data_IF_385577725145
#
_entry.id   IF_385577725145
#
_cell.length_a   1.000
_cell.length_b   1.000
_cell.length_c   1.000
_cell.angle_alpha   90.00
_cell.angle_beta   90.00
_cell.angle_gamma   90.00
#
_symmetry.space_group_name_H-M   'P 1'
#
loop_
_entity.id
_entity.type
_entity.pdbx_description
1 polymer ?
#
# COMPACT_ATOMS: atom_id res chain seq x y z
N UNK A 1 20.26 -36.43 -69.30
CA UNK A 1 21.53 -35.85 -68.27
C UNK A 1 20.67 -34.58 -67.78
N UNK A 2 19.45 -34.91 -66.64
CA UNK A 2 18.64 -34.22 -66.42
C UNK A 2 17.75 -34.59 -65.59
N UNK A 3 17.87 -35.00 -64.31
CA UNK A 3 16.45 -34.77 -63.19
C UNK A 3 17.40 -35.01 -61.96
N UNK A 4 18.71 -34.69 -61.53
CA UNK A 4 19.06 -34.39 -59.84
C UNK A 4 19.06 -33.31 -59.79
N UNK A 5 18.71 -32.17 -59.89
CA UNK A 5 18.40 -30.70 -59.33
C UNK A 5 17.08 -30.33 -58.76
N UNK A 6 15.47 -31.08 -59.07
CA UNK A 6 14.44 -30.87 -58.52
C UNK A 6 14.12 -31.05 -57.03
N UNK A 7 14.97 -32.69 -56.57
CA UNK A 7 14.86 -33.23 -55.41
C UNK A 7 15.53 -32.28 -54.39
N UNK A 8 16.41 -31.56 -54.25
CA UNK A 8 17.69 -30.99 -53.79
C UNK A 8 16.65 -29.80 -52.86
N UNK A 9 16.14 -29.01 -54.18
CA UNK A 9 15.51 -27.60 -53.79
C UNK A 9 14.02 -27.53 -53.05
N UNK A 10 13.51 -28.81 -53.27
CA UNK A 10 12.30 -29.16 -52.68
C UNK A 10 12.54 -29.69 -51.35
N UNK A 11 13.38 -29.87 -51.12
CA UNK A 11 13.95 -30.03 -49.55
C UNK A 11 14.55 -28.83 -48.20
N UNK A 12 15.61 -27.96 -49.34
CA UNK A 12 15.66 -26.90 -48.88
C UNK A 12 14.59 -26.23 -48.28
N UNK A 13 13.65 -26.07 -49.49
CA UNK A 13 12.34 -25.25 -48.95
C UNK A 13 11.67 -25.44 -47.68
N UNK A 14 11.31 -26.99 -47.68
CA UNK A 14 10.71 -27.51 -46.67
C UNK A 14 11.61 -27.33 -45.20
N UNK A 15 13.11 -27.30 -45.16
CA UNK A 15 13.81 -27.03 -44.26
C UNK A 15 13.41 -25.61 -43.15
N UNK A 16 13.47 -24.67 -44.76
CA UNK A 16 13.34 -23.56 -44.33
C UNK A 16 11.97 -23.04 -43.35
N UNK A 17 10.81 -23.61 -44.12
CA UNK A 17 9.55 -23.59 -43.76
C UNK A 17 9.80 -24.30 -42.43
N UNK A 18 10.17 -25.07 -42.14
CA UNK A 18 9.84 -25.83 -40.56
C UNK A 18 10.91 -25.09 -39.61
N UNK A 19 11.95 -24.22 -39.90
CA UNK A 19 12.99 -23.45 -38.67
C UNK A 19 12.12 -22.21 -38.80
N UNK A 20 11.04 -21.68 -40.22
CA UNK A 20 10.56 -20.81 -39.57
C UNK A 20 9.25 -20.59 -38.91
N UNK A 21 8.57 -22.01 -39.01
CA UNK A 21 7.74 -22.02 -38.13
C UNK A 21 7.81 -22.22 -36.48
N UNK A 22 8.88 -23.15 -36.12
CA UNK A 22 9.84 -23.03 -34.73
C UNK A 22 10.17 -21.80 -34.35
N UNK A 23 10.30 -21.19 -34.92
CA UNK A 23 10.71 -19.65 -34.41
C UNK A 23 9.49 -18.93 -34.21
N UNK A 24 8.51 -19.55 -34.78
CA UNK A 24 7.38 -18.35 -34.65
C UNK A 24 6.45 -18.73 -33.21
N UNK A 25 6.41 -20.09 -32.68
CA UNK A 25 6.06 -20.77 -31.47
C UNK A 25 7.16 -20.42 -30.41
N UNK A 26 7.94 -20.08 -30.38
CA UNK A 26 8.67 -19.99 -28.72
C UNK A 26 8.21 -18.20 -28.31
N UNK A 27 7.66 -17.22 -29.34
CA UNK A 27 7.15 -15.76 -28.81
C UNK A 27 5.86 -15.77 -27.90
N UNK A 28 5.18 -16.83 -27.37
CA UNK A 28 3.67 -16.72 -26.64
C UNK A 28 3.60 -17.13 -25.17
N UNK A 29 5.02 -17.28 -24.93
CA UNK A 29 4.64 -17.13 -23.19
C UNK A 29 5.29 -16.12 -22.31
N UNK A 30 4.48 -14.92 -22.68
CA UNK A 30 4.28 -13.66 -21.81
C UNK A 30 4.03 -14.25 -20.35
N UNK A 31 4.66 -14.68 -19.55
CA UNK A 31 3.75 -15.03 -18.43
C UNK A 31 3.85 -13.45 -17.98
N UNK A 32 2.42 -12.87 -17.12
CA UNK A 32 2.00 -12.10 -16.50
C UNK A 32 2.44 -11.98 -15.38
N UNK A 33 3.81 -11.54 -15.09
CA UNK A 33 3.77 -11.78 -13.28
C UNK A 33 3.14 -10.61 -12.81
N UNK A 34 1.89 -10.94 -12.34
CA UNK A 34 1.07 -10.05 -11.57
C UNK A 34 1.53 -9.49 -10.30
N UNK A 35 2.11 -8.46 -10.27
CA UNK A 35 2.51 -8.14 -8.96
C UNK A 35 1.79 -8.23 -8.00
N UNK A 36 1.52 -8.96 -6.68
CA UNK A 36 0.75 -9.08 -5.71
C UNK A 36 0.88 -7.92 -4.98
N UNK A 37 -0.82 -7.82 -4.89
CA UNK A 37 -1.18 -6.00 -3.99
C UNK A 37 -2.14 -6.54 -3.09
N UNK A 38 -2.11 -7.15 -2.25
CA UNK A 38 -2.87 -7.42 -1.21
C UNK A 38 -3.39 -6.73 0.03
N UNK A 39 -4.56 -6.57 0.13
CA UNK A 39 -5.25 -5.33 0.89
C UNK A 39 -5.85 -6.32 2.23
N UNK A 40 -4.74 -5.92 3.25
CA UNK A 40 -4.96 -6.90 4.46
C UNK A 40 -5.69 -5.89 5.81
N UNK A 41 -6.76 -6.12 6.34
CA UNK A 41 -7.27 -5.72 7.59
C UNK A 41 -6.03 -5.75 9.05
N UNK A 42 -5.82 -4.89 9.70
CA UNK A 42 -5.16 -5.32 10.63
C UNK A 42 -5.61 -4.37 12.09
N UNK A 43 -5.86 -5.20 13.15
CA UNK A 43 -5.88 -4.83 14.25
C UNK A 43 -5.27 -3.06 14.89
N UNK A 44 -5.86 -2.00 15.32
CA UNK A 44 -5.40 -0.73 15.66
C UNK A 44 -5.08 -0.75 17.38
N UNK A 45 -5.65 -0.96 18.27
CA UNK A 45 -5.25 -1.19 19.33
C UNK A 45 -4.27 -1.92 19.86
N UNK A 46 -4.23 -3.51 19.23
CA UNK A 46 -2.73 -3.79 19.79
C UNK A 46 -1.65 -3.53 19.16
N UNK A 47 -1.59 -2.58 17.98
CA UNK A 47 -0.53 -1.50 17.30
C UNK A 47 -0.47 -0.72 18.24
N UNK A 48 -1.64 0.56 18.53
CA UNK A 48 -1.03 1.43 19.44
C UNK A 48 -0.45 1.21 21.26
N UNK A 49 -1.10 0.01 21.07
CA UNK A 49 -0.25 -0.43 22.77
C UNK A 49 1.17 -0.79 22.90
N UNK A 50 1.94 -1.34 21.72
CA UNK A 50 3.21 -2.04 20.99
C UNK A 50 4.26 -1.10 21.83
N UNK A 51 5.60 -1.31 22.19
CA UNK A 51 6.65 -0.88 22.16
C UNK A 51 6.85 -0.02 20.94
N UNK A 52 6.83 -0.65 19.82
CA UNK A 52 7.10 0.12 18.33
C UNK A 52 5.88 1.63 18.27
N UNK A 53 4.86 1.03 18.36
CA UNK A 53 4.07 2.66 18.68
C UNK A 53 4.42 3.92 19.91
N UNK A 54 4.82 3.37 21.24
CA UNK A 54 5.40 4.20 22.27
C UNK A 54 6.60 4.93 21.61
N UNK A 55 7.46 4.24 20.68
CA UNK A 55 8.64 5.11 20.61
C UNK A 55 8.78 5.66 19.34
N UNK A 56 7.82 5.59 18.70
CA UNK A 56 7.52 6.20 17.18
C UNK A 56 6.18 7.41 16.83
N UNK A 57 5.32 7.10 18.04
CA UNK A 57 4.31 8.02 18.14
C UNK A 57 4.89 9.56 18.77
N UNK A 58 4.25 10.46 18.61
CA UNK A 58 3.96 11.82 19.68
C UNK A 58 3.24 11.65 20.43
N UNK A 59 2.65 12.87 21.17
CA UNK A 59 2.34 13.26 21.90
C UNK A 59 1.06 14.09 21.45
N UNK A 60 0.78 13.42 20.47
CA UNK A 60 -1.12 13.93 19.78
C UNK A 60 -1.95 12.98 20.02
N UNK A 61 -3.18 13.18 20.72
CA UNK A 61 -4.28 12.06 20.32
C UNK A 61 -4.56 11.84 19.23
N UNK A 62 -5.62 10.35 18.89
CA UNK A 62 -4.94 9.83 17.95
C UNK A 62 -6.96 9.09 17.92
N UNK A 63 -8.23 9.86 17.38
CA UNK A 63 -9.40 8.96 17.37
C UNK A 63 -9.49 8.28 15.94
N UNK A 64 -10.03 7.38 16.13
CA UNK A 64 -10.68 6.63 14.71
C UNK A 64 -11.80 7.00 14.29
N UNK A 65 -12.52 6.78 13.95
CA UNK A 65 -13.50 6.58 13.19
C UNK A 65 -14.90 7.68 14.06
N UNK A 66 -15.33 7.11 14.47
CA UNK A 66 -16.46 7.48 15.63
C UNK A 66 -16.11 8.17 17.12
N UNK A 67 -15.16 7.11 17.30
CA UNK A 67 -14.57 7.67 18.87
C UNK A 67 -15.02 9.07 19.31
N UNK A 68 -15.40 8.79 20.40
CA UNK A 68 -15.30 10.26 21.28
C UNK A 68 -14.29 10.53 21.68
N UNK A 69 -14.11 12.22 21.81
CA UNK A 69 -12.97 13.21 22.00
C UNK A 69 -13.86 14.13 22.42
N UNK A 70 -12.66 15.56 23.08
CA UNK A 70 -13.24 16.05 23.61
C UNK A 70 -13.68 17.63 22.83
N UNK A 71 -14.12 18.24 23.38
CA UNK A 71 -14.45 19.71 22.96
C UNK A 71 -14.15 20.28 21.92
N UNK A 72 -14.10 20.66 20.69
CA UNK A 72 -13.48 21.30 19.68
C UNK A 72 -13.38 22.74 20.17
N UNK A 73 -12.07 23.43 19.96
CA UNK A 73 -12.18 25.12 20.13
C UNK A 73 -11.81 25.64 18.77
N UNK A 74 -11.75 24.57 18.35
CA UNK A 74 -11.28 25.28 16.39
C UNK A 74 -10.74 23.74 15.77
N UNK A 75 -10.66 24.20 14.21
CA UNK A 75 -10.35 22.86 13.33
C UNK A 75 -9.94 23.76 12.27
N UNK A 76 -8.65 22.69 11.72
CA UNK A 76 -7.95 23.31 10.69
C UNK A 76 -9.14 22.63 9.36
N UNK A 77 -9.31 21.42 9.35
CA UNK A 77 -9.77 20.38 8.41
C UNK A 77 -9.56 19.12 8.31
N UNK A 78 -9.55 18.52 6.89
CA UNK A 78 -9.39 17.00 6.51
C UNK A 78 -8.12 17.06 5.75
N UNK A 79 -7.32 16.35 6.03
CA UNK A 79 -5.55 15.71 5.57
C UNK A 79 -5.89 14.19 5.27
N UNK A 80 -4.52 14.37 4.04
CA UNK A 80 -4.54 12.74 4.24
C UNK A 80 -2.89 12.89 3.99
N UNK A 81 -2.70 11.37 4.37
CA UNK A 81 -1.50 10.93 4.34
C UNK A 81 -1.39 9.68 3.53
N UNK A 82 -0.35 8.90 2.73
CA UNK A 82 0.34 8.13 2.39
C UNK A 82 1.78 7.74 2.66
N UNK A 83 1.97 6.61 3.34
CA UNK A 83 3.20 6.21 3.41
C UNK A 83 3.78 4.75 2.79
N UNK A 84 4.89 4.67 2.73
CA UNK A 84 5.16 3.09 1.94
C UNK A 84 6.45 3.10 3.24
N UNK A 85 6.78 1.29 2.79
CA UNK A 85 7.75 0.91 3.55
C UNK A 85 8.20 -0.23 2.81
N UNK A 86 9.30 -0.56 3.34
CA UNK A 86 10.16 -1.92 2.85
C UNK A 86 9.36 -2.87 3.45
N UNK A 87 8.81 -4.06 1.86
CA UNK A 87 8.11 -5.18 3.13
C UNK A 87 9.31 -6.87 2.62
N UNK A 88 10.32 -6.16 2.18
CA UNK A 88 11.32 -7.54 1.50
C UNK A 88 11.97 -8.08 2.79
N UNK A 89 11.71 -9.56 2.68
CA UNK A 89 11.61 -10.41 4.18
C UNK A 89 11.51 -9.84 5.36
N UNK A 90 10.09 -9.25 5.27
CA UNK A 90 9.11 -9.27 6.43
C UNK A 90 7.94 -9.74 5.95
N UNK A 91 7.22 -9.95 6.94
CA UNK A 91 5.49 -10.48 7.02
C UNK A 91 4.67 -9.22 6.46
N UNK A 92 3.59 -9.05 6.07
CA UNK A 92 2.98 -8.06 5.96
C UNK A 92 2.10 -7.50 7.20
N UNK A 93 2.37 -8.58 8.46
CA UNK A 93 1.86 -7.67 9.60
C UNK A 93 2.70 -6.88 10.09
N UNK A 94 3.92 -7.07 9.85
CA UNK A 94 5.18 -6.41 10.56
C UNK A 94 5.87 -5.22 9.41
N UNK A 95 5.45 -5.17 8.06
CA UNK A 95 5.68 -4.35 7.10
C UNK A 95 4.56 -3.30 7.37
N UNK A 96 2.75 -3.83 7.44
CA UNK A 96 2.14 -3.06 7.92
C UNK A 96 1.86 -2.34 9.21
N UNK A 97 2.37 -2.62 10.35
CA UNK A 97 2.67 -1.99 11.78
C UNK A 97 3.71 -0.95 11.30
N UNK A 98 4.65 -0.92 10.60
CA UNK A 98 5.55 -0.07 10.82
C UNK A 98 5.26 1.24 9.61
N UNK A 99 4.56 0.69 8.63
CA UNK A 99 3.94 1.71 7.94
C UNK A 99 2.36 2.58 8.32
N UNK A 100 1.83 1.71 9.08
CA UNK A 100 1.04 2.54 9.92
C UNK A 100 1.26 3.44 11.00
N UNK A 101 2.34 2.98 11.87
CA UNK A 101 3.09 3.81 12.39
C UNK A 101 3.54 5.10 11.58
N UNK A 102 4.07 4.80 10.84
CA UNK A 102 4.88 6.37 9.94
C UNK A 102 3.77 7.11 9.04
N UNK A 103 2.63 6.74 9.03
CA UNK A 103 0.74 7.25 8.87
C UNK A 103 0.81 8.12 9.75
N UNK A 104 0.49 7.53 10.94
CA UNK A 104 -0.04 8.25 12.26
C UNK A 104 0.82 9.42 12.95
N UNK A 105 2.23 9.21 12.49
CA UNK A 105 3.58 10.29 12.54
C UNK A 105 3.01 11.54 12.15
N UNK A 106 3.29 10.88 11.09
CA UNK A 106 2.97 12.09 9.41
C UNK A 106 1.76 13.26 9.37
N UNK A 107 0.21 12.27 10.32
CA UNK A 107 -0.87 12.88 10.72
C UNK A 107 -0.41 14.20 11.91
N UNK A 108 0.22 13.51 13.19
CA UNK A 108 0.56 14.07 14.45
C UNK A 108 1.93 15.41 13.69
N UNK A 109 2.58 15.25 13.39
CA UNK A 109 3.40 16.16 12.66
C UNK A 109 2.89 17.66 12.66
N UNK A 110 1.79 16.50 10.80
CA UNK A 110 1.09 18.02 10.58
C UNK A 110 -0.28 18.73 11.15
N UNK A 111 -0.56 17.95 12.58
CA UNK A 111 -1.40 18.86 13.81
C UNK A 111 -0.57 19.67 13.80
N UNK A 112 0.55 19.13 14.53
CA UNK A 112 1.69 20.12 15.33
C UNK A 112 2.07 21.58 14.48
N UNK A 113 2.29 21.06 13.29
CA UNK A 113 2.66 22.20 12.22
C UNK A 113 1.55 23.12 12.02
N UNK A 114 0.13 22.89 12.10
CA UNK A 114 -1.07 23.83 12.14
C UNK A 114 -1.49 23.74 13.23
N UNK A 115 -1.13 23.92 14.31
CA UNK A 115 -1.08 24.51 15.91
C UNK A 115 -2.00 23.57 16.03
N UNK A 116 -2.63 22.70 15.67
CA UNK A 116 -3.74 21.40 16.42
C UNK A 116 -2.96 20.98 17.29
N UNK A 117 -4.02 20.37 17.93
CA UNK A 117 -3.53 19.47 19.49
C UNK A 117 -4.32 17.73 19.25
N UNK A 118 -5.21 17.86 18.08
CA UNK A 118 -5.34 16.04 17.74
C UNK A 118 -5.90 15.89 16.75
N UNK A 119 -5.94 14.50 16.30
CA UNK A 119 -6.46 14.11 14.96
C UNK A 119 -7.24 13.14 15.22
N UNK A 120 -8.73 13.36 14.66
CA UNK A 120 -10.16 12.58 14.54
C UNK A 120 -10.76 12.32 13.37
N UNK A 121 -11.72 11.59 13.34
CA UNK A 121 -11.91 11.12 12.83
C UNK A 121 -10.85 10.11 11.39
N UNK A 122 -9.87 9.56 11.79
CA UNK A 122 -8.92 8.93 11.42
C UNK A 122 -9.27 7.77 10.43
N UNK A 123 -9.70 7.35 9.31
CA UNK A 123 -10.03 6.36 8.16
C UNK A 123 -8.91 5.75 7.82
N UNK A 124 -9.08 4.34 7.12
CA UNK A 124 -8.50 4.31 6.02
C UNK A 124 -8.98 4.66 4.58
N UNK A 125 -7.68 5.33 3.84
CA UNK A 125 -8.20 5.85 2.31
C UNK A 125 -7.54 4.88 1.58
N UNK A 126 -6.81 3.96 1.43
CA UNK A 126 -6.19 3.19 0.40
C UNK A 126 -6.82 2.88 -0.96
N UNK A 127 -6.49 3.26 -1.81
CA UNK A 127 -6.30 3.69 -3.39
C UNK A 127 -7.64 4.16 -3.33
N UNK A 128 -7.96 5.23 -2.37
CA UNK A 128 -8.66 6.25 -2.78
C UNK A 128 -10.20 5.96 -2.50
N UNK A 129 -10.32 4.87 -1.76
CA UNK A 129 -11.40 3.88 -1.26
C UNK A 129 -11.13 4.11 0.63
N UNK A 130 -12.41 4.72 1.54
CA UNK A 130 -12.58 4.75 2.48
C UNK A 130 -12.67 3.41 3.42
N UNK A 131 -12.45 2.94 4.36
CA UNK A 131 -12.33 2.01 4.98
C UNK A 131 -12.90 2.82 6.80
N UNK A 132 -13.71 2.80 7.50
CA UNK A 132 -14.49 2.93 8.60
C UNK A 132 -14.10 2.13 9.14
N UNK A 133 -13.37 2.50 10.43
CA UNK A 133 -13.63 1.16 11.53
C UNK A 133 -12.65 2.02 12.87
N UNK A 134 -13.27 2.03 13.76
CA UNK A 134 -12.51 2.33 15.18
C UNK A 134 -11.57 0.93 15.72
N UNK A 135 -11.59 -0.33 15.06
CA UNK A 135 -10.84 -0.70 15.37
C UNK A 135 -10.01 -1.77 14.85
N UNK A 136 -9.90 -1.68 13.32
CA UNK A 136 -9.35 -1.72 12.16
C UNK A 136 -8.67 -1.09 11.21
N UNK A 137 -7.39 -1.19 10.63
CA UNK A 137 -6.96 -0.78 9.78
C UNK A 137 -6.95 -1.41 8.49
N UNK A 138 -6.62 -0.81 6.50
CA UNK A 138 -6.51 -1.49 5.76
C UNK A 138 -5.05 -0.79 5.57
N UNK A 139 -4.53 -2.11 4.72
CA UNK A 139 -2.72 -1.84 4.26
C UNK A 139 -2.65 -2.75 2.80
N UNK A 140 -2.09 -2.38 2.48
CA UNK A 140 -1.91 -2.83 0.82
C UNK A 140 -0.50 -3.30 1.00
N UNK A 141 -0.09 -4.79 0.92
CA UNK A 141 1.11 -5.62 1.05
C UNK A 141 1.83 -6.15 -0.35
N UNK A 142 2.37 -5.75 -0.80
CA UNK A 142 2.75 -6.42 -1.89
C UNK A 142 4.40 -7.43 -1.68
N UNK A 143 5.27 -7.81 -2.48
CA UNK A 143 6.43 -8.78 -2.21
C UNK A 143 7.64 -7.73 -1.80
N UNK A 144 7.46 -6.84 -2.19
CA UNK A 144 8.49 -5.81 -1.72
C UNK A 144 8.37 -4.35 -1.01
N UNK A 145 6.65 -3.75 -1.00
CA UNK A 145 6.61 -2.75 -0.78
C UNK A 145 5.14 -2.99 0.09
N UNK A 146 5.06 -2.45 1.38
CA UNK A 146 3.72 -2.18 1.61
C UNK A 146 3.26 -0.58 2.03
N UNK A 147 1.79 -0.12 2.06
CA UNK A 147 1.54 0.66 1.74
C UNK A 147 0.39 1.39 2.91
N UNK A 148 -0.09 2.12 3.39
CA UNK A 148 -0.97 2.87 4.04
C UNK A 148 -1.59 4.10 3.77
N UNK A 149 -2.77 4.68 3.32
CA UNK A 149 -3.28 5.60 3.50
C UNK A 149 -4.44 6.09 4.20
N UNK A 150 -4.01 7.09 5.36
CA UNK A 150 -5.47 7.62 5.99
C UNK A 150 -5.57 8.88 5.90
N UNK A 151 -6.79 9.30 5.73
CA UNK A 151 -7.54 10.20 6.24
C UNK A 151 -7.60 10.63 7.49
N UNK A 152 -7.75 11.96 8.05
CA UNK A 152 -8.12 12.36 9.14
C UNK A 152 -8.46 14.29 9.42
N UNK A 153 -9.16 14.75 10.16
CA UNK A 153 -9.23 15.90 10.55
C UNK A 153 -8.60 16.38 11.76
N UNK A 154 -7.96 17.75 11.46
CA UNK A 154 -6.91 18.18 12.69
C UNK A 154 -8.17 19.27 13.30
N UNK A 155 -7.65 18.97 14.73
CA UNK A 155 -8.54 19.90 15.57
C UNK A 155 -7.53 20.81 16.56
N UNK A 156 -8.41 21.46 17.21
CA UNK A 156 -7.84 21.72 18.75
C UNK A 156 -8.88 21.52 19.78
N UNK A 157 -8.68 20.90 20.91
CA UNK A 157 -9.34 20.79 21.49
C UNK A 157 -9.06 21.22 22.75
N UNK A 158 -10.25 21.43 23.35
CA UNK A 158 -9.95 22.40 24.35
C UNK A 158 -9.16 21.40 25.43
N UNK A 159 -8.40 22.08 26.52
CA UNK A 159 -8.02 21.24 27.60
C UNK A 159 -8.83 21.50 28.94
N UNK A 160 -9.09 20.18 29.29
CA UNK A 160 -10.01 19.92 30.32
C UNK A 160 -8.94 20.64 31.69
N UNK A 161 -9.08 21.75 31.79
CA UNK A 161 -8.68 21.90 33.73
C UNK A 161 -9.15 20.87 34.30
#
# INVERSE_FOLDING_TARGET
MELHGSSILKKECKMKLIASLLLATSLLTVSTVEARDDIGKYPIQSLLESSKAKSALLDVPLYFADQSYGSESSKYGEVITNKKTNAFNKSDREACEWVMLSALKALQERAIKEGMNAVVNIQSYYKKRKFVSSTEYECGAGTIIAGVALKGILVKLKLTV
#
